data_IF_915705062661
#
_entry.id   IF_915705062661
#
_cell.length_a   1.000
_cell.length_b   1.000
_cell.length_c   1.000
_cell.angle_alpha   90.00
_cell.angle_beta   90.00
_cell.angle_gamma   90.00
#
_symmetry.space_group_name_H-M   'P 1'
#
loop_
_entity.id
_entity.type
_entity.pdbx_description
1 polymer ?
#
# COMPACT_ATOMS: atom_id res chain seq x y z
N UNK A 1 -3.08 17.58 -4.65
CA UNK A 1 -2.11 18.82 -4.78
C UNK A 1 -1.08 19.24 -3.50
N UNK A 2 -1.24 18.46 -2.28
CA UNK A 2 -0.83 18.27 -1.48
C UNK A 2 0.22 17.35 -0.81
N UNK A 3 0.70 16.58 -1.61
CA UNK A 3 1.38 15.47 -1.37
C UNK A 3 2.86 15.60 -1.94
N UNK A 4 3.16 16.56 -2.68
CA UNK A 4 4.88 16.88 -3.03
C UNK A 4 5.86 17.44 -1.84
N UNK A 5 5.02 18.07 -0.86
CA UNK A 5 6.01 18.50 0.07
C UNK A 5 6.06 18.02 1.50
N UNK A 6 5.83 16.49 1.74
CA UNK A 6 6.28 16.06 3.14
C UNK A 6 7.00 15.78 2.83
N UNK A 7 7.99 16.91 3.96
CA UNK A 7 8.76 17.44 4.61
C UNK A 7 9.44 16.92 5.37
N UNK A 8 8.23 16.29 5.98
CA UNK A 8 8.51 15.90 7.67
C UNK A 8 8.44 14.24 7.65
N UNK A 9 9.36 13.60 8.53
CA UNK A 9 8.99 12.13 8.29
C UNK A 9 7.83 11.56 9.28
N UNK A 10 7.74 12.50 10.03
CA UNK A 10 6.05 12.40 10.79
C UNK A 10 5.34 12.61 9.75
N UNK A 11 4.77 12.76 8.94
CA UNK A 11 3.58 13.20 8.32
C UNK A 11 3.98 11.95 7.35
N UNK A 12 5.21 11.18 6.71
CA UNK A 12 5.22 10.26 6.28
C UNK A 12 5.21 8.96 7.17
N UNK A 13 5.45 8.86 8.05
CA UNK A 13 4.93 8.13 9.05
C UNK A 13 3.43 7.88 9.28
N UNK A 14 2.66 9.01 9.61
CA UNK A 14 1.58 9.06 9.63
C UNK A 14 0.47 8.53 8.63
N UNK A 15 0.73 8.97 7.67
CA UNK A 15 0.72 8.67 5.86
C UNK A 15 0.46 7.08 5.88
N UNK A 16 1.77 6.58 6.21
CA UNK A 16 2.16 5.07 6.22
C UNK A 16 0.76 4.34 6.73
N UNK A 17 1.14 4.90 8.54
CA UNK A 17 0.62 3.82 9.20
C UNK A 17 -1.01 3.74 9.12
N UNK A 18 -1.96 4.82 8.34
CA UNK A 18 -3.10 4.80 7.82
C UNK A 18 -3.17 3.75 6.85
N UNK A 19 -2.69 3.89 5.90
CA UNK A 19 -2.34 2.95 4.72
C UNK A 19 -2.26 1.57 5.23
N UNK A 20 -1.40 1.45 6.44
CA UNK A 20 -1.42 -0.16 6.56
C UNK A 20 -2.53 -0.57 7.28
N UNK A 21 -3.14 0.60 8.21
CA UNK A 21 -4.48 0.09 8.74
C UNK A 21 -5.43 -0.04 7.55
N UNK A 22 -5.49 0.28 6.30
CA UNK A 22 -6.33 -0.06 5.77
C UNK A 22 -6.00 -1.15 4.96
N UNK A 23 -4.86 -1.28 4.64
CA UNK A 23 -4.49 -2.98 3.96
C UNK A 23 -4.76 -3.87 5.49
N UNK A 24 -4.77 -4.18 6.37
CA UNK A 24 -5.36 -5.10 7.71
C UNK A 24 -7.15 -4.98 7.21
N UNK A 25 -7.53 -3.94 7.61
CA UNK A 25 -8.98 -3.77 7.35
C UNK A 25 -9.71 -4.47 5.85
N UNK A 26 -9.24 -4.28 4.88
CA UNK A 26 -9.29 -4.68 3.44
C UNK A 26 -8.82 -6.15 3.32
N UNK A 27 -7.90 -6.91 4.61
CA UNK A 27 -7.77 -7.90 4.48
C UNK A 27 -9.48 -8.84 5.40
N UNK A 28 -9.83 -8.29 6.06
CA UNK A 28 -11.07 -8.54 6.63
C UNK A 28 -12.50 -8.24 5.63
N UNK A 29 -12.01 -7.77 4.43
CA UNK A 29 -13.27 -7.82 3.40
C UNK A 29 -13.06 -9.29 2.89
N UNK A 30 -14.85 -9.29 2.27
CA UNK A 30 -15.16 -11.04 1.52
C UNK A 30 -14.52 -10.27 0.57
N UNK A 31 -13.63 -10.95 0.02
CA UNK A 31 -13.26 -11.39 -1.07
C UNK A 31 -14.22 -12.36 -2.48
N UNK A 32 -14.86 -12.08 -3.21
CA UNK A 32 -15.93 -13.34 -3.95
C UNK A 32 -15.46 -14.14 -5.04
N UNK A 33 -13.88 -13.57 -5.61
CA UNK A 33 -13.24 -14.05 -6.34
C UNK A 33 -11.62 -14.09 -5.71
N UNK A 34 -10.90 -15.24 -6.40
CA UNK A 34 -9.44 -15.51 -6.20
C UNK A 34 -9.25 -14.72 -4.53
N UNK A 35 -9.82 -14.73 -3.76
CA UNK A 35 -9.95 -14.33 -1.92
C UNK A 35 -8.71 -14.74 -1.68
N UNK A 36 -7.95 -15.97 -1.68
CA UNK A 36 -6.43 -15.78 -1.41
C UNK A 36 -5.46 -15.26 -2.08
N UNK A 37 -5.70 -15.26 -3.46
CA UNK A 37 -4.76 -14.38 -4.37
C UNK A 37 -4.89 -12.58 -4.09
N UNK A 38 -6.72 -12.38 -3.50
CA UNK A 38 -6.37 -10.92 -3.14
C UNK A 38 -5.84 -10.66 -1.50
N UNK A 39 -5.62 -12.14 -0.69
CA UNK A 39 -4.92 -11.89 0.35
C UNK A 39 -3.37 -11.85 0.46
N UNK A 40 -2.85 -12.52 -0.38
CA UNK A 40 -1.68 -12.79 -0.52
C UNK A 40 -1.17 -11.51 -1.32
N UNK A 41 -2.25 -10.77 -2.14
CA UNK A 41 -1.87 -9.21 -2.60
C UNK A 41 -1.65 -8.40 -1.61
N UNK A 42 -2.80 -8.02 -0.59
CA UNK A 42 -2.63 -7.62 0.43
C UNK A 42 -1.28 -7.01 1.23
N UNK A 43 -0.76 -8.82 1.57
CA UNK A 43 0.26 -8.91 2.25
C UNK A 43 1.49 -8.34 1.96
N UNK A 44 1.58 -8.50 0.20
CA UNK A 44 2.94 -8.46 0.00
C UNK A 44 3.09 -6.53 -0.28
N UNK A 45 1.44 -5.97 -0.07
CA UNK A 45 1.73 -4.35 -0.28
C UNK A 45 2.18 -4.22 1.13
N UNK A 46 1.55 -5.01 2.31
CA UNK A 46 1.31 -4.54 3.49
C UNK A 46 2.96 -5.00 4.47
N UNK A 47 4.00 -6.00 3.35
CA UNK A 47 5.55 -5.87 3.54
C UNK A 47 6.18 -5.00 2.97
N UNK A 48 6.07 -4.25 1.83
CA UNK A 48 6.59 -2.99 1.18
C UNK A 48 5.78 -1.65 1.90
N UNK A 49 4.41 -1.54 2.88
CA UNK A 49 4.28 -0.22 3.37
C UNK A 49 5.15 -0.44 4.92
N UNK A 50 5.65 -1.67 5.66
CA UNK A 50 6.63 -1.30 6.65
C UNK A 50 8.09 -1.30 6.45
N UNK A 51 8.21 -1.85 5.27
CA UNK A 51 9.53 -1.69 4.77
C UNK A 51 9.75 -0.21 4.18
N UNK A 52 8.78 0.27 3.78
CA UNK A 52 8.79 1.69 3.41
C UNK A 52 9.05 2.86 4.81
N UNK A 53 8.14 2.48 5.60
CA UNK A 53 7.97 2.86 7.21
C UNK A 53 9.61 2.91 7.94
N UNK A 54 9.99 1.51 7.66
CA UNK A 54 11.49 0.88 8.27
C UNK A 54 12.72 2.35 7.87
N UNK A 55 12.70 1.99 6.69
CA UNK A 55 13.69 2.55 5.96
C UNK A 55 14.09 3.82 5.74
N UNK A 56 12.58 4.58 5.84
CA UNK A 56 12.47 6.05 6.03
C UNK A 56 12.89 6.52 7.50
N UNK A 57 12.42 5.55 8.46
CA UNK A 57 12.94 6.26 9.70
C UNK A 57 14.29 5.83 10.10
N UNK A 58 14.84 4.66 9.50
CA UNK A 58 16.47 4.46 9.32
C UNK A 58 17.48 5.25 8.51
N UNK A 59 17.17 5.49 6.85
CA UNK A 59 17.88 6.12 6.38
C UNK A 59 17.54 7.14 5.38
N UNK A 60 16.07 8.12 5.78
CA UNK A 60 15.45 9.20 5.42
C UNK A 60 14.29 8.95 4.20
N UNK A 61 13.41 9.61 3.99
CA UNK A 61 12.41 9.36 3.01
C UNK A 61 12.79 9.23 1.64
N UNK A 62 13.73 9.22 1.36
CA UNK A 62 14.39 9.06 0.09
C UNK A 62 14.47 7.40 -0.02
N UNK A 63 14.88 6.73 0.79
CA UNK A 63 14.72 5.16 0.57
C UNK A 63 14.27 4.66 0.61
N UNK A 64 12.79 5.06 1.35
CA UNK A 64 11.53 5.01 1.23
C UNK A 64 11.01 4.76 -0.44
N UNK A 65 11.34 5.42 -1.05
CA UNK A 65 10.97 5.96 -2.56
C UNK A 65 10.87 4.43 -2.93
N UNK A 66 11.73 3.38 -2.96
CA UNK A 66 11.91 2.11 -3.63
C UNK A 66 11.10 1.19 -3.21
N UNK A 67 10.27 0.61 -1.79
CA UNK A 67 9.49 0.07 -1.35
C UNK A 67 7.59 0.53 -2.10
N UNK A 68 7.82 2.26 -2.07
CA UNK A 68 6.75 2.76 -2.14
C UNK A 68 6.48 2.49 -3.80
N UNK A 69 7.84 2.42 -4.63
CA UNK A 69 7.58 2.20 -5.85
C UNK A 69 7.16 0.89 -6.43
N UNK A 70 7.78 0.00 -5.26
CA UNK A 70 7.47 -1.52 -5.83
C UNK A 70 5.70 -2.25 -5.38
N UNK A 71 4.99 -1.01 -4.22
CA UNK A 71 3.49 -0.76 -4.19
C UNK A 71 2.94 -0.73 -4.88
N UNK A 72 3.29 0.23 -5.87
CA UNK A 72 2.85 1.00 -7.45
C UNK A 72 2.58 -0.06 -8.69
N UNK A 73 3.69 -1.19 -8.41
CA UNK A 73 4.11 -2.20 -9.20
C UNK A 73 3.19 -2.92 -8.88
N UNK A 74 2.85 -3.65 -7.65
CA UNK A 74 2.03 -4.23 -7.43
C UNK A 74 0.21 -4.20 -7.09
N UNK A 75 0.18 -2.76 -7.16
CA UNK A 75 -1.31 -2.22 -7.83
C UNK A 75 -1.52 -2.25 -9.26
N UNK A 76 -0.73 -2.14 -10.24
CA UNK A 76 -1.08 -1.97 -11.72
C UNK A 76 -0.99 -3.66 -12.17
N UNK A 77 -0.25 -4.21 -11.55
CA UNK A 77 -0.28 -5.91 -11.38
C UNK A 77 -1.41 -6.64 -11.52
N UNK A 78 -2.22 -6.34 -10.05
CA UNK A 78 -3.24 -7.22 -9.89
C UNK A 78 -4.78 -6.25 -10.27
N UNK A 79 -4.78 -4.74 -10.57
CA UNK A 79 -5.55 -3.85 -11.25
C UNK A 79 -5.46 -4.48 -13.07
N UNK A 80 -4.90 -5.03 -13.67
CA UNK A 80 -4.58 -5.96 -14.71
C UNK A 80 -5.20 -6.88 -14.92
N UNK A 81 -5.56 -7.43 -13.76
CA UNK A 81 -6.49 -8.92 -13.03
C UNK A 81 -7.75 -8.90 -13.36
N UNK A 82 -8.29 -7.32 -13.42
CA UNK A 82 -9.33 -7.49 -13.75
C UNK A 82 -10.51 -8.46 -12.52
N UNK A 83 -11.31 -7.49 -12.09
CA UNK A 83 -13.04 -7.43 -11.54
C UNK A 83 -13.41 -6.70 -10.52
N UNK A 84 -13.99 -5.86 -11.00
CA UNK A 84 -14.83 -4.97 -9.87
C UNK A 84 -15.63 -5.53 -8.42
N UNK A 85 -15.69 -5.28 -6.90
CA UNK A 85 -14.14 -4.14 -6.47
C UNK A 85 -12.97 -4.87 -6.60
N UNK A 86 -11.98 -4.12 -7.48
CA UNK A 86 -10.89 -4.98 -7.28
C UNK A 86 -10.13 -4.44 -5.69
N UNK A 87 -9.81 -5.26 -5.16
CA UNK A 87 -9.32 -4.98 -3.72
C UNK A 87 -8.10 -3.75 -3.14
N UNK A 88 -7.57 -3.53 -5.06
CA UNK A 88 -6.78 -1.81 -4.75
C UNK A 88 -8.12 -0.62 -4.96
N UNK A 89 -9.20 -0.64 -5.43
CA UNK A 89 -9.72 0.01 -5.12
C UNK A 89 -10.21 0.36 -3.82
N UNK A 90 -10.15 -1.06 -3.33
CA UNK A 90 -10.33 -0.43 -1.69
C UNK A 90 -9.65 0.31 -0.73
N UNK A 91 -8.03 -0.07 -1.46
CA UNK A 91 -7.28 0.67 -0.60
C UNK A 91 -6.60 2.01 -1.39
N UNK A 92 -7.01 2.49 -2.79
CA UNK A 92 -6.49 3.70 -3.75
C UNK A 92 -7.69 4.13 -3.67
N UNK A 93 -9.24 3.99 -3.83
CA UNK A 93 -10.45 4.52 -3.92
C UNK A 93 -10.50 4.63 -5.66
N UNK A 94 -11.66 5.08 -6.22
CA UNK A 94 -12.20 5.07 -7.58
C UNK A 94 -11.27 6.44 -8.17
#
# INVERSE_FOLDING_TARGET
>A
KQSVEATQLQEFNGAIDEFIKLIEQSKQAKFYKEAEKSVQGLDKVLIQAQLAKKVANEQGLESAKKPLKAIDNLRKKYHELHEPPGFFELLFGK
#
